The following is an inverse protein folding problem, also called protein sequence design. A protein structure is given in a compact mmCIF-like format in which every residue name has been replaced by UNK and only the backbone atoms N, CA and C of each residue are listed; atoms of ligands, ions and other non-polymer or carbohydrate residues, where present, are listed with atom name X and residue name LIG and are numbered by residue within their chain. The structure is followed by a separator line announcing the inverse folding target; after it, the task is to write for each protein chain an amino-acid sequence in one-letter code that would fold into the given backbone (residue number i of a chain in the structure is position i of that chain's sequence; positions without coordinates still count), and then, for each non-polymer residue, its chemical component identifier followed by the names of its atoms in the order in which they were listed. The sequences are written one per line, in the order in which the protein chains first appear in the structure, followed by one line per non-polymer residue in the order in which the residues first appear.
data_IF_293355930061
#
_entry.id   IF_293355930061
#
_cell.length_a   1.000
_cell.length_b   1.000
_cell.length_c   1.000
_cell.angle_alpha   90.00
_cell.angle_beta   90.00
_cell.angle_gamma   90.00
#
_symmetry.space_group_name_H-M   'P 1'
#
loop_
_entity.id
_entity.type
_entity.pdbx_description
1 polymer ?
#
# COMPACT_ATOMS: atom_id res chain seq x y z
N UNK A 1 -7.35 1.17 -14.22
CA UNK A 1 -5.79 1.02 -14.47
C UNK A 1 -5.02 1.02 -13.57
N UNK A 2 -4.16 -0.12 -13.67
CA UNK A 2 -3.04 -0.10 -12.43
C UNK A 2 -2.26 1.77 -12.55
N UNK A 3 -2.42 1.83 -10.78
CA UNK A 3 -1.99 3.40 -10.36
C UNK A 3 -0.55 3.05 -9.90
N UNK A 4 -0.02 3.87 -9.84
CA UNK A 4 1.21 4.18 -8.68
C UNK A 4 1.09 5.02 -8.03
N UNK A 5 1.40 4.56 -6.85
CA UNK A 5 1.42 5.26 -5.73
C UNK A 5 2.85 5.59 -5.07
N UNK A 6 2.96 6.79 -4.76
CA UNK A 6 4.02 7.07 -3.96
C UNK A 6 3.83 6.76 -2.65
N UNK A 7 4.65 6.41 -2.14
CA UNK A 7 5.01 6.17 -0.20
C UNK A 7 5.76 7.06 -0.15
N UNK A 8 5.35 8.21 1.26
CA UNK A 8 6.84 8.74 1.68
C UNK A 8 6.28 9.18 3.02
N UNK A 9 7.41 8.65 3.96
CA UNK A 9 7.29 9.03 5.40
C UNK A 9 7.90 10.51 5.79
N UNK A 10 7.08 10.51 6.60
CA UNK A 10 6.80 12.45 6.63
C UNK A 10 7.63 12.45 8.23
N UNK A 11 8.34 11.50 8.67
CA UNK A 11 9.30 11.97 10.15
C UNK A 11 10.94 11.64 9.43
N UNK A 12 10.72 9.90 8.31
CA UNK A 12 12.35 9.65 7.92
C UNK A 12 12.93 9.70 6.74
N UNK A 13 11.79 10.42 6.22
CA UNK A 13 11.94 10.63 4.45
C UNK A 13 12.00 9.33 3.65
N UNK A 14 11.67 8.48 4.19
CA UNK A 14 11.59 6.70 3.26
C UNK A 14 10.84 7.46 2.48
N UNK A 15 10.80 7.17 0.80
CA UNK A 15 10.26 7.02 -0.32
C UNK A 15 10.33 5.66 -0.94
N UNK A 16 9.40 5.35 -1.53
CA UNK A 16 8.99 3.91 -2.51
C UNK A 16 7.82 4.09 -3.24
N UNK A 17 8.11 3.48 -4.77
CA UNK A 17 6.98 3.72 -5.50
C UNK A 17 6.32 2.25 -5.30
N UNK A 18 5.37 2.09 -5.73
CA UNK A 18 4.31 0.90 -5.39
C UNK A 18 3.44 1.04 -6.41
N UNK A 19 2.64 -0.23 -7.00
CA UNK A 19 1.68 -0.11 -7.74
C UNK A 19 0.43 -0.58 -6.91
N UNK A 20 -0.52 -0.19 -6.92
CA UNK A 20 -2.07 -0.36 -6.93
C UNK A 20 -3.18 -0.42 -7.93
N UNK A 21 -3.64 -1.54 -7.82
CA UNK A 21 -5.10 -1.88 -8.43
C UNK A 21 -4.02 -2.27 -10.41
N UNK A 22 -5.48 -3.72 -10.44
CA UNK A 22 -4.94 -3.84 -11.68
C UNK A 22 -5.45 -3.79 -13.03
N UNK A 23 -5.07 -4.05 -14.41
CA UNK A 23 -5.48 -3.75 -15.69
C UNK A 23 -7.03 -4.12 -15.86
N UNK A 24 -7.75 -3.54 -16.11
CA UNK A 24 -8.89 -3.94 -16.75
C UNK A 24 -9.08 -5.24 -17.77
N UNK A 25 -8.65 -5.63 -18.02
CA UNK A 25 -8.17 -6.88 -18.61
C UNK A 25 -7.67 -8.22 -17.39
N UNK A 26 -7.02 -8.28 -16.57
CA UNK A 26 -6.06 -9.03 -15.55
C UNK A 26 -6.84 -8.79 -13.97
N UNK A 27 -7.80 -8.08 -14.21
CA UNK A 27 -7.80 -7.86 -12.56
C UNK A 27 -8.45 -9.08 -11.69
N UNK A 28 -8.71 -10.26 -12.43
CA UNK A 28 -9.21 -11.66 -11.54
C UNK A 28 -7.63 -12.30 -11.54
N UNK A 29 -6.93 -12.32 -12.04
CA UNK A 29 -5.48 -12.48 -12.03
C UNK A 29 -4.48 -12.10 -11.56
N UNK A 30 -4.16 -10.30 -11.33
CA UNK A 30 -3.09 -9.75 -11.13
C UNK A 30 -3.89 -8.33 -10.63
N UNK A 31 -3.53 -8.41 -9.06
CA UNK A 31 -3.94 -7.26 -8.36
C UNK A 31 -3.05 -6.52 -7.46
N UNK A 32 -1.81 -5.89 -7.87
CA UNK A 32 -0.93 -5.54 -7.16
C UNK A 32 -1.43 -4.65 -5.98
N UNK A 33 -0.74 -4.45 -5.08
CA UNK A 33 -1.22 -3.64 -3.93
C UNK A 33 -0.06 -3.70 -2.71
N UNK A 34 0.43 -2.24 -2.15
CA UNK A 34 1.39 -2.10 -1.11
C UNK A 34 1.05 -3.04 0.29
N UNK A 35 2.47 -4.19 0.26
CA UNK A 35 1.99 -4.62 1.52
C UNK A 35 3.53 -4.53 1.80
N UNK A 36 3.49 -4.72 3.26
CA UNK A 36 4.63 -4.77 4.28
C UNK A 36 5.33 -5.65 4.28
N UNK A 37 6.57 -6.53 3.55
CA UNK A 37 7.26 -7.48 4.11
C UNK A 37 7.97 -7.46 5.05
N UNK A 38 7.61 -8.76 6.10
CA UNK A 38 8.19 -8.81 7.61
C UNK A 38 9.42 -9.35 7.00
N UNK A 39 10.28 -9.57 6.50
CA UNK A 39 11.44 -10.61 5.69
C UNK A 39 12.37 -9.72 5.55
N UNK A 40 12.48 -8.74 4.39
CA UNK A 40 12.57 -7.32 4.41
C UNK A 40 12.71 -5.99 4.83
N UNK A 41 11.86 -6.57 5.72
CA UNK A 41 11.17 -4.88 6.54
C UNK A 41 11.26 -3.95 5.55
N UNK A 42 10.68 -4.13 3.88
CA UNK A 42 10.42 -3.38 3.14
C UNK A 42 9.29 -3.04 2.61
N UNK A 43 8.88 -2.14 2.20
CA UNK A 43 7.16 -2.21 1.33
C UNK A 43 7.60 -2.57 -0.14
N UNK A 44 6.74 -3.63 -0.38
CA UNK A 44 6.45 -4.29 -2.14
C UNK A 44 5.31 -3.85 -2.45
N UNK A 45 5.38 -4.66 -3.50
CA UNK A 45 3.83 -4.28 -4.36
C UNK A 45 4.13 -6.01 -4.72
N UNK A 46 3.05 -6.92 -4.03
CA UNK A 46 2.53 -7.92 -4.16
C UNK A 46 1.34 -8.25 -4.84
N UNK A 47 0.92 -9.23 -5.26
CA UNK A 47 -0.69 -9.76 -5.66
C UNK A 47 -1.24 -10.09 -4.35
N UNK A 48 -2.26 -9.23 -4.50
CA UNK A 48 -3.29 -9.71 -2.86
C UNK A 48 -4.01 -11.40 -3.52
N UNK A 49 -3.94 -11.78 -4.86
CA UNK A 49 -4.81 -12.88 -5.20
C UNK A 49 -3.54 -14.16 -4.41
N UNK A 50 -2.78 -14.15 -4.52
CA UNK A 50 -2.03 -15.01 -4.67
C UNK A 50 -1.20 -14.88 -3.05
N UNK A 51 -1.00 -13.87 -2.41
CA UNK A 51 0.15 -13.61 -1.40
C UNK A 51 -1.17 -13.49 -0.57
N UNK A 52 -2.74 -12.86 -0.29
CA UNK A 52 -3.33 -13.03 0.57
C UNK A 52 -3.20 -14.06 2.01
N UNK A 53 -2.80 -15.17 1.55
CA UNK A 53 -2.48 -16.36 2.62
C UNK A 53 -1.02 -16.03 2.82
N UNK A 54 -0.09 -15.64 2.44
CA UNK A 54 1.10 -15.48 3.10
C UNK A 54 1.71 -15.05 4.02
N UNK A 55 1.45 -15.38 4.90
CA UNK A 55 2.11 -14.94 6.57
C UNK A 55 3.38 -13.92 6.74
N UNK A 56 3.98 -13.99 5.43
CA UNK A 56 5.26 -12.84 5.36
C UNK A 56 4.66 -11.38 5.15
N UNK A 57 3.42 -11.49 4.61
CA UNK A 57 3.37 -10.32 4.04
C UNK A 57 2.36 -9.45 5.08
N UNK A 58 2.69 -7.96 5.16
CA UNK A 58 0.89 -7.66 5.65
C UNK A 58 0.38 -6.55 4.63
N UNK A 59 -0.71 -6.53 4.57
CA UNK A 59 -0.98 -5.51 3.58
C UNK A 59 -2.13 -4.21 4.41
N UNK A 60 -1.20 -3.45 3.51
CA UNK A 60 -1.97 -2.15 4.09
C UNK A 60 -3.30 -0.96 4.10
N UNK A 61 -3.88 -2.46 3.34
CA UNK A 61 -5.37 -2.55 3.70
C UNK A 61 -5.98 -3.15 5.03
N UNK A 62 -4.85 -3.57 5.56
CA UNK A 62 -5.23 -4.58 7.11
C UNK A 62 -5.28 -3.46 8.29
N UNK A 63 -5.96 -3.74 9.15
CA UNK A 63 -6.14 -3.23 10.24
C UNK A 63 -4.64 -2.91 10.99
N UNK A 64 -3.75 -3.86 10.71
CA UNK A 64 -2.63 -4.23 11.50
C UNK A 64 -1.76 -3.36 11.80
N UNK A 65 -1.86 -2.46 10.00
CA UNK A 65 -0.94 -1.38 9.72
C UNK A 65 -1.24 -0.60 9.49
N UNK A 66 -2.56 -0.72 8.74
CA UNK A 66 -3.50 0.85 8.82
C UNK A 66 -3.74 1.86 10.05
N UNK A 67 -3.47 2.59 10.28
CA UNK A 67 -3.36 3.48 10.95
C UNK A 67 -4.69 4.85 11.24
N UNK A 68 -4.84 5.66 11.76
CA UNK A 68 -5.71 6.63 11.79
C UNK A 68 -5.87 7.48 10.25
N UNK A 69 -6.61 7.62 9.42
CA UNK A 69 -6.93 8.22 8.47
C UNK A 69 -7.72 9.52 8.48
N UNK A 70 -7.43 10.14 9.67
CA UNK A 70 -7.88 11.52 10.37
C UNK A 70 -8.57 12.55 8.54
N UNK A 71 -9.72 12.74 8.01
CA UNK A 71 -10.28 13.47 7.15
C UNK A 71 -9.47 13.24 5.93
N UNK A 72 -8.84 12.16 5.48
CA UNK A 72 -7.85 11.58 4.54
C UNK A 72 -8.64 10.59 3.64
N UNK A 73 -8.34 10.82 2.57
CA UNK A 73 -8.76 10.09 1.14
C UNK A 73 -8.27 8.73 1.16
N UNK A 74 -9.24 7.96 0.48
CA UNK A 74 -8.86 6.54 0.61
C UNK A 74 -8.87 5.93 -0.76
N UNK A 75 -7.86 5.09 -1.13
CA UNK A 75 -7.55 4.56 -2.51
C UNK A 75 -8.16 3.29 -2.43
N UNK A 76 -9.38 3.13 -3.09
CA UNK A 76 -10.35 1.75 -2.91
C UNK A 76 -10.28 0.61 -4.20
N UNK A 77 -10.00 -0.21 -4.06
CA UNK A 77 -9.72 -1.41 -5.08
C UNK A 77 -10.32 -2.30 -4.36
N UNK A 78 -11.46 -2.83 -5.80
CA UNK A 78 -12.58 -3.44 -5.07
C UNK A 78 -12.72 -3.45 -3.68
N UNK A 79 -12.18 -4.53 -2.92
CA UNK A 79 -12.69 -4.60 -1.50
C UNK A 79 -11.93 -4.07 -0.50
N UNK A 80 -10.44 -4.01 -1.01
CA UNK A 80 -9.07 -3.09 -0.33
C UNK A 80 -9.44 -1.71 -0.25
N UNK A 81 -8.90 -1.08 0.78
CA UNK A 81 -9.68 0.28 1.06
C UNK A 81 -8.35 0.58 1.86
N UNK A 82 -7.04 1.12 1.33
CA UNK A 82 -5.87 1.75 1.67
C UNK A 82 -6.18 3.18 2.21
N UNK A 83 -5.75 3.90 3.30
CA UNK A 83 -6.04 4.93 3.23
C UNK A 83 -4.14 5.80 3.02
N UNK A 84 -5.04 7.31 2.62
CA UNK A 84 -4.08 7.87 1.70
C UNK A 84 -2.61 8.87 3.27
N UNK A 85 -3.37 8.39 4.82
CA UNK A 85 -2.05 8.82 4.97
C UNK A 85 -1.96 8.01 6.29
N UNK A 86 -1.34 8.42 7.41
CA UNK A 86 -1.05 7.53 8.52
C UNK A 86 -0.79 6.50 8.70
N UNK A 87 -0.22 5.55 7.38
CA UNK A 87 -0.26 4.37 7.18
C UNK A 87 1.59 3.75 7.84
N UNK A 88 1.67 2.36 8.50
CA UNK A 88 3.03 2.25 9.16
C UNK A 88 4.39 2.43 8.59
N UNK A 89 5.17 2.90 8.78
CA UNK A 89 6.48 2.86 8.11
C UNK A 89 7.52 1.95 8.70
N UNK A 90 8.22 0.91 7.96
CA UNK A 90 8.53 0.19 8.43
C UNK A 90 10.09 0.60 8.45
N UNK A 91 10.71 1.62 8.19
CA UNK A 91 12.09 2.25 8.63
C UNK A 91 11.99 3.23 9.92
N UNK A 92 11.23 3.72 10.07
CA UNK A 92 10.75 4.55 11.46
C UNK A 92 10.05 3.84 12.52
N UNK A 93 9.55 3.01 11.94
CA UNK A 93 8.36 1.95 12.54
C UNK A 93 6.82 2.66 13.56
N UNK A 94 7.06 3.92 13.24
CA UNK A 94 5.70 5.04 13.35
C UNK A 94 4.34 5.27 11.83
N UNK A 95 3.67 5.51 12.83
CA UNK A 95 1.94 6.08 11.83
C UNK A 95 2.26 6.95 10.96
N UNK A 96 3.31 7.17 9.98
CA UNK A 96 3.55 8.44 9.20
C UNK A 96 3.75 8.56 8.00
N UNK A 97 3.48 7.43 7.46
CA UNK A 97 3.39 7.13 5.63
C UNK A 97 2.44 7.46 5.12
N UNK A 98 2.73 8.28 4.48
CA UNK A 98 1.50 8.71 2.89
C UNK A 98 2.08 8.13 2.02
N UNK A 99 0.33 7.99 1.05
CA UNK A 99 0.51 7.23 -0.06
C UNK A 99 -0.20 8.80 -0.96
N UNK A 100 0.57 8.70 -1.92
CA UNK A 100 0.12 9.76 -3.41
C UNK A 100 0.04 9.51 -4.51
N UNK A 101 -1.00 9.05 -5.45
CA UNK A 101 -1.16 9.33 -6.80
C UNK A 101 -0.34 9.70 -7.54
N UNK A 102 0.04 9.17 -8.08
CA UNK A 102 0.69 9.76 -9.45
C UNK A 102 0.26 9.21 -10.94
N UNK A 103 -0.73 10.55 -11.16
CA UNK A 103 -1.53 10.42 -12.73
C UNK A 103 -0.03 11.81 -13.30
N UNK A 104 0.26 11.46 -14.35
CA UNK A 104 0.57 12.17 -15.47
C UNK A 104 -0.29 12.84 -15.83
N UNK A 105 -0.74 14.10 -15.74
CA UNK A 105 -1.35 14.90 -16.43
C UNK A 105 -0.88 15.13 -17.76
#
# INVERSE_FOLDING_TARGET
MAEILKANCRICNYKVEVKYGGGKFDYLTNNPVPAFNKTTEEIESVNFLTEKENSNYVFYSNDEIKGDNEDGYIFRNFDLELNQINNYCPKCKNYSLTFQSYIYS
#
